data_IF_310551279284
#
_entry.id   IF_310551279284
#
_cell.length_a   1.000
_cell.length_b   1.000
_cell.length_c   1.000
_cell.angle_alpha   90.00
_cell.angle_beta   90.00
_cell.angle_gamma   90.00
#
_symmetry.space_group_name_H-M   'P 1'
#
loop_
_entity.id
_entity.type
_entity.pdbx_description
1 polymer ?
#
# COMPACT_ATOMS: atom_id res chain seq x y z
N UNK A 1 -5.75 8.48 -24.21
CA UNK A 1 -6.26 9.65 -23.66
C UNK A 1 -5.89 10.99 -24.30
N UNK A 2 -6.15 11.95 -24.43
CA UNK A 2 -5.74 13.13 -25.00
C UNK A 2 -5.77 14.42 -23.58
N UNK A 3 -5.02 14.80 -23.26
CA UNK A 3 -4.67 15.28 -22.16
C UNK A 3 -4.68 16.83 -22.67
N UNK A 4 -5.38 17.67 -22.04
CA UNK A 4 -5.00 19.46 -21.98
C UNK A 4 -4.47 19.76 -20.83
N UNK A 5 -3.16 20.16 -20.38
CA UNK A 5 -2.36 20.94 -19.58
C UNK A 5 -2.59 22.35 -18.92
N UNK A 6 -3.35 22.46 -17.35
CA UNK A 6 -3.64 23.54 -17.65
C UNK A 6 -2.28 24.38 -16.90
N UNK A 7 -1.93 25.67 -17.37
CA UNK A 7 -0.87 26.57 -17.04
C UNK A 7 -1.25 27.88 -16.31
N UNK A 8 -1.20 27.85 -14.84
CA UNK A 8 -1.51 29.18 -13.90
C UNK A 8 -0.27 30.32 -14.45
N UNK A 9 -0.66 31.24 -14.57
CA UNK A 9 0.25 32.60 -15.15
C UNK A 9 0.09 33.54 -14.46
N UNK A 10 1.00 33.90 -13.92
CA UNK A 10 1.17 35.17 -12.67
C UNK A 10 2.14 36.04 -13.09
N UNK A 11 2.17 37.68 -12.58
CA UNK A 11 3.09 38.42 -12.93
C UNK A 11 3.29 39.29 -11.66
N UNK A 12 4.36 40.18 -11.72
CA UNK A 12 5.05 41.53 -10.62
C UNK A 12 4.00 42.45 -11.49
N UNK A 13 3.36 43.22 -10.67
CA UNK A 13 2.88 44.38 -11.22
C UNK A 13 1.73 44.59 -12.03
N UNK A 14 0.66 45.51 -12.17
CA UNK A 14 -0.52 45.50 -12.73
C UNK A 14 -0.25 45.86 -14.51
N UNK A 15 1.09 46.48 -14.64
CA UNK A 15 0.94 47.03 -16.12
C UNK A 15 1.10 46.32 -16.76
N UNK A 16 1.74 45.00 -16.52
CA UNK A 16 2.28 43.39 -17.50
C UNK A 16 0.62 43.16 -17.73
N UNK A 17 -0.54 43.75 -17.51
CA UNK A 17 -1.83 43.02 -17.61
C UNK A 17 -1.52 42.69 -19.18
N UNK A 18 -1.62 43.67 -20.59
CA UNK A 18 -1.20 43.35 -21.75
C UNK A 18 -0.19 41.88 -22.34
N UNK A 19 0.96 41.83 -21.64
CA UNK A 19 1.53 40.73 -21.76
C UNK A 19 0.99 39.34 -21.17
N UNK A 20 0.20 39.45 -20.11
CA UNK A 20 -0.27 38.19 -19.15
C UNK A 20 -1.78 37.95 -20.40
N UNK A 21 -2.31 39.01 -20.99
CA UNK A 21 -3.33 38.35 -21.24
C UNK A 21 -2.60 38.21 -23.38
N UNK A 22 -1.63 38.53 -23.75
CA UNK A 22 -1.28 38.23 -25.05
C UNK A 22 -0.01 36.22 -24.82
N UNK A 23 0.32 36.57 -23.29
CA UNK A 23 0.77 35.34 -23.38
C UNK A 23 -0.56 34.00 -22.94
N UNK A 24 -1.82 34.37 -22.31
CA UNK A 24 -3.09 33.48 -22.10
C UNK A 24 -3.74 33.27 -23.55
N UNK A 25 -3.17 33.88 -24.33
CA UNK A 25 -4.06 34.05 -25.92
C UNK A 25 -3.32 33.08 -26.49
N UNK A 26 -1.57 33.03 -26.32
CA UNK A 26 -1.03 32.25 -27.29
C UNK A 26 -1.04 30.68 -26.53
N UNK A 27 -0.70 30.67 -25.52
CA UNK A 27 -1.07 29.15 -24.98
C UNK A 27 -2.73 28.57 -25.12
N UNK A 28 -3.43 29.80 -25.02
CA UNK A 28 -4.60 28.77 -25.86
C UNK A 28 -5.06 28.74 -26.85
N UNK A 29 -4.60 29.06 -27.73
CA UNK A 29 -3.87 29.30 -29.41
C UNK A 29 -3.57 27.80 -29.21
N UNK A 30 -2.39 27.63 -28.67
CA UNK A 30 -1.58 26.37 -28.32
C UNK A 30 -2.10 24.85 -27.93
N UNK A 31 -3.42 24.98 -27.65
CA UNK A 31 -4.25 23.85 -26.97
C UNK A 31 -4.04 23.47 -25.40
N UNK A 32 -3.47 24.59 -24.36
CA UNK A 32 -3.25 24.56 -23.20
C UNK A 32 -4.49 25.51 -22.76
N UNK A 33 -4.29 24.86 -21.56
CA UNK A 33 -6.04 25.94 -20.39
C UNK A 33 -4.84 26.96 -19.93
N UNK A 34 -4.89 28.02 -20.03
CA UNK A 34 -4.65 29.35 -19.47
C UNK A 34 -5.08 29.61 -18.06
N UNK A 35 -4.85 29.65 -17.07
CA UNK A 35 -5.51 30.25 -15.59
C UNK A 35 -4.74 31.40 -15.20
N UNK A 36 -5.12 32.73 -14.21
CA UNK A 36 -4.95 33.57 -13.81
C UNK A 36 -5.49 34.54 -13.12
N UNK A 37 -4.78 35.31 -12.48
CA UNK A 37 -6.12 36.83 -12.27
C UNK A 37 -7.00 37.28 -12.82
N UNK A 38 -6.63 37.37 -13.47
CA UNK A 38 -8.05 38.13 -14.90
C UNK A 38 -9.66 37.48 -14.28
N UNK A 39 -9.46 36.08 -14.14
CA UNK A 39 -10.64 35.24 -14.22
C UNK A 39 -11.17 35.34 -12.78
N UNK A 40 -11.01 35.87 -11.80
CA UNK A 40 -11.71 36.09 -10.68
C UNK A 40 -12.92 36.61 -10.39
N UNK A 41 -13.44 35.54 -9.79
CA UNK A 41 -14.89 35.55 -9.44
C UNK A 41 -15.45 36.87 -8.32
N UNK A 42 -16.45 37.85 -8.54
CA UNK A 42 -16.57 38.38 -7.26
C UNK A 42 -17.42 37.06 -6.57
N UNK A 43 -16.87 36.88 -5.41
CA UNK A 43 -16.50 35.57 -4.32
C UNK A 43 -16.62 36.71 -3.12
N UNK A 44 -17.06 35.41 -1.78
CA UNK A 44 -16.70 35.80 -0.53
C UNK A 44 -15.25 35.85 0.13
N UNK A 45 -14.71 34.82 -1.07
CA UNK A 45 -13.55 34.45 -0.44
C UNK A 45 -12.00 35.57 -0.82
N UNK A 46 -11.22 34.99 0.44
CA UNK A 46 -9.94 36.06 -0.12
C UNK A 46 -9.13 35.63 -1.51
N UNK A 47 -8.61 36.51 -1.83
CA UNK A 47 -7.43 36.61 -3.33
C UNK A 47 -6.90 35.50 -2.89
N UNK A 48 -6.19 35.47 -2.06
CA UNK A 48 -4.85 34.03 -1.70
C UNK A 48 -5.94 32.95 -1.86
N UNK A 49 -7.13 32.84 -0.93
CA UNK A 49 -7.14 31.25 -1.19
C UNK A 49 -7.97 30.56 -2.26
N UNK A 50 -8.36 31.94 -3.44
CA UNK A 50 -8.92 31.33 -4.54
C UNK A 50 -7.60 30.75 -5.22
N UNK A 51 -6.35 31.77 -5.93
CA UNK A 51 -5.35 31.47 -6.10
C UNK A 51 -5.01 29.97 -6.02
N UNK A 52 -4.61 29.74 -4.58
CA UNK A 52 -3.67 28.60 -3.72
C UNK A 52 -4.93 27.48 -4.76
N UNK A 53 -6.06 27.15 -4.69
CA UNK A 53 -7.08 26.53 -5.24
C UNK A 53 -6.89 26.31 -7.02
N UNK A 54 -6.63 27.19 -7.65
CA UNK A 54 -6.01 27.06 -8.77
C UNK A 54 -4.96 26.40 -9.13
N UNK A 55 -3.80 27.10 -8.27
CA UNK A 55 -2.58 26.18 -8.20
C UNK A 55 -2.74 25.18 -7.96
N UNK A 56 -3.20 24.33 -7.14
CA UNK A 56 -3.45 23.40 -6.83
C UNK A 56 -4.30 22.49 -8.27
N UNK A 57 -4.82 22.62 -9.06
CA UNK A 57 -5.10 22.35 -10.29
C UNK A 57 -4.30 22.34 -11.32
N UNK A 58 -3.32 23.16 -11.17
CA UNK A 58 -2.42 23.33 -12.39
C UNK A 58 -1.43 22.41 -12.63
N UNK A 59 -0.87 22.39 -13.95
CA UNK A 59 -0.37 21.24 -14.03
C UNK A 59 1.57 22.16 -14.08
N UNK A 60 1.16 23.32 -14.65
CA UNK A 60 2.24 24.36 -14.75
C UNK A 60 2.15 25.99 -14.22
N UNK A 61 3.36 26.19 -13.67
CA UNK A 61 3.24 28.03 -13.15
C UNK A 61 4.44 28.85 -14.03
N UNK A 62 3.79 29.19 -14.70
CA UNK A 62 4.41 30.58 -15.14
C UNK A 62 4.87 31.69 -14.31
N UNK A 63 5.99 32.53 -13.92
CA UNK A 63 5.79 33.67 -13.43
C UNK A 63 6.91 34.59 -14.50
N UNK A 64 6.26 35.97 -14.44
CA UNK A 64 6.62 36.51 -15.53
C UNK A 64 6.67 37.82 -14.77
N UNK A 65 8.11 37.98 -14.62
CA UNK A 65 8.62 39.09 -13.16
C UNK A 65 8.81 40.05 -14.88
N UNK A 66 8.05 41.79 -14.55
CA UNK A 66 8.59 42.86 -15.03
C UNK A 66 9.70 43.66 -14.62
N UNK A 67 9.79 45.00 -14.75
CA UNK A 67 10.60 46.13 -14.40
C UNK A 67 10.35 46.75 -12.84
N UNK A 68 9.03 46.32 -12.45
CA UNK A 68 8.62 46.62 -11.02
C UNK A 68 8.51 45.64 -10.11
N UNK A 69 8.58 45.71 -8.61
CA UNK A 69 8.44 44.67 -7.71
C UNK A 69 6.71 44.64 -7.49
N UNK A 70 6.15 45.55 -7.41
CA UNK A 70 4.63 46.02 -7.47
C UNK A 70 4.11 46.28 -5.98
N UNK A 71 2.91 46.06 -5.64
CA UNK A 71 2.11 46.45 -4.61
C UNK A 71 2.40 45.68 -3.74
N UNK A 72 2.81 45.76 -1.97
CA UNK A 72 3.11 45.07 -1.20
C UNK A 72 1.37 44.41 -0.84
N UNK A 73 1.71 43.61 -0.22
CA UNK A 73 0.33 42.94 0.68
C UNK A 73 0.72 43.35 2.38
N UNK A 74 -0.15 43.25 2.57
CA UNK A 74 0.06 43.58 4.23
C UNK A 74 0.87 42.50 5.17
N UNK A 75 1.41 41.88 4.10
CA UNK A 75 2.30 40.85 5.04
C UNK A 75 3.97 41.15 4.27
N UNK A 76 4.42 42.45 3.30
CA UNK A 76 5.38 42.99 3.04
C UNK A 76 6.11 42.14 2.19
N UNK A 77 5.32 41.21 1.48
CA UNK A 77 5.57 40.49 0.14
C UNK A 77 4.64 41.40 -1.10
N UNK A 78 5.19 40.88 -2.43
CA UNK A 78 4.17 41.12 -3.32
C UNK A 78 3.18 39.71 -3.80
N UNK A 79 2.31 39.91 -4.04
CA UNK A 79 1.16 38.84 -4.30
C UNK A 79 1.56 37.41 -5.23
N UNK A 80 2.56 38.44 -5.97
CA UNK A 80 2.96 37.04 -7.08
C UNK A 80 4.01 36.02 -6.64
N UNK A 81 4.84 36.95 -5.18
CA UNK A 81 5.84 35.87 -4.59
C UNK A 81 5.16 35.04 -3.73
N UNK A 82 4.21 35.44 -3.26
CA UNK A 82 3.28 34.45 -2.10
C UNK A 82 2.48 33.29 -2.71
N UNK A 83 2.07 33.78 -4.45
CA UNK A 83 1.65 32.31 -5.26
C UNK A 83 2.83 31.03 -5.69
N UNK A 84 4.03 32.43 -5.90
CA UNK A 84 5.29 31.64 -6.37
C UNK A 84 5.75 30.50 -5.01
N UNK A 85 5.70 30.74 -3.98
CA UNK A 85 6.05 29.96 -2.83
C UNK A 85 5.38 28.91 -2.74
N UNK A 86 3.91 29.16 -2.62
CA UNK A 86 3.16 28.43 -2.57
C UNK A 86 2.74 27.15 -3.85
N UNK A 87 3.05 27.79 -5.16
CA UNK A 87 3.61 26.95 -6.19
C UNK A 87 4.66 26.27 -5.90
N UNK A 88 5.87 26.66 -5.79
CA UNK A 88 6.95 25.71 -4.94
C UNK A 88 6.48 24.90 -4.11
N UNK A 89 5.81 24.69 -2.66
CA UNK A 89 5.64 23.62 -1.78
C UNK A 89 4.79 22.82 -2.21
N UNK A 90 3.90 23.12 -3.77
CA UNK A 90 3.02 21.91 -4.29
C UNK A 90 3.88 21.11 -5.40
N UNK A 91 5.42 21.02 -5.27
CA UNK A 91 6.05 20.72 -6.60
C UNK A 91 5.08 20.90 -7.99
N UNK A 92 4.98 22.06 -8.04
CA UNK A 92 4.24 22.24 -8.98
C UNK A 92 5.40 22.50 -10.18
N UNK A 93 5.70 22.48 -11.59
CA UNK A 93 6.85 22.91 -12.07
C UNK A 93 6.88 24.76 -12.71
N UNK A 94 7.84 25.51 -12.28
CA UNK A 94 7.54 26.69 -12.37
C UNK A 94 8.72 27.00 -13.42
N UNK A 95 7.84 28.04 -14.51
CA UNK A 95 8.47 28.41 -15.44
C UNK A 95 8.69 30.28 -15.77
N UNK A 96 10.10 30.47 -15.08
CA UNK A 96 10.15 31.83 -15.36
C UNK A 96 10.50 32.69 -16.09
N UNK A 97 10.45 33.85 -16.16
CA UNK A 97 10.58 35.08 -17.32
C UNK A 97 10.94 36.03 -16.89
N UNK A 98 11.90 36.70 -16.65
CA UNK A 98 12.47 37.89 -16.28
C UNK A 98 12.51 39.13 -17.33
N UNK A 99 12.14 40.29 -17.35
CA UNK A 99 12.14 41.01 -18.45
C UNK A 99 13.57 41.96 -18.19
N UNK A 100 14.25 42.13 -19.38
CA UNK A 100 15.69 43.00 -19.13
C UNK A 100 15.25 44.17 -19.86
N UNK A 101 14.13 45.05 -19.82
CA UNK A 101 13.41 46.38 -20.32
C UNK A 101 13.73 46.92 -18.80
N UNK A 102 14.49 48.04 -19.47
CA UNK A 102 15.02 48.73 -18.34
C UNK A 102 14.19 49.53 -17.81
N UNK A 103 13.64 49.61 -16.55
CA UNK A 103 12.77 50.78 -16.01
C UNK A 103 14.17 51.96 -15.03
N UNK A 104 13.41 53.54 -15.43
CA UNK A 104 14.21 54.30 -14.17
C UNK A 104 13.41 54.66 -13.62
N UNK A 105 13.65 54.41 -12.08
CA UNK A 105 12.97 54.70 -10.77
C UNK A 105 12.37 53.43 -10.69
N UNK A 106 12.65 52.55 -10.48
CA UNK A 106 11.89 51.36 -10.13
C UNK A 106 12.01 51.00 -8.24
N UNK A 107 10.96 51.52 -7.73
CA UNK A 107 10.73 51.30 -6.05
C UNK A 107 10.97 50.19 -6.22
N UNK A 108 11.29 49.75 -4.86
CA UNK A 108 11.69 48.24 -4.01
C UNK A 108 12.28 47.67 -4.58
N UNK A 109 13.57 47.89 -5.65
CA UNK A 109 14.63 47.61 -6.06
C UNK A 109 15.22 46.18 -5.93
N UNK A 110 15.66 46.17 -4.32
CA UNK A 110 16.36 45.63 -3.25
C UNK A 110 15.63 44.64 -3.34
N UNK A 111 14.11 44.54 -3.24
CA UNK A 111 13.40 43.13 -3.06
C UNK A 111 12.96 42.61 -4.67
N UNK A 112 12.92 43.29 -5.65
CA UNK A 112 12.51 42.89 -7.06
C UNK A 112 13.92 41.64 -7.58
N UNK A 113 15.30 42.49 -7.04
CA UNK A 113 16.51 41.52 -7.40
C UNK A 113 16.69 40.19 -6.77
N UNK A 114 16.32 40.68 -5.21
CA UNK A 114 16.12 39.43 -4.23
C UNK A 114 15.12 38.35 -4.67
N UNK A 115 14.29 39.08 -5.69
CA UNK A 115 13.48 38.12 -5.86
C UNK A 115 13.98 37.21 -7.38
N UNK A 116 14.28 38.54 -8.43
CA UNK A 116 15.19 37.96 -9.46
C UNK A 116 15.92 36.73 -9.12
N UNK A 117 16.58 36.93 -8.19
CA UNK A 117 17.87 35.57 -7.47
C UNK A 117 17.54 34.72 -6.89
N UNK A 118 15.98 34.63 -6.74
CA UNK A 118 15.66 33.12 -6.25
C UNK A 118 15.24 32.47 -7.38
N UNK A 119 14.61 32.90 -8.31
CA UNK A 119 14.20 32.64 -9.32
C UNK A 119 15.25 31.76 -10.19
N UNK A 120 16.10 32.67 -10.32
CA UNK A 120 17.21 32.11 -11.09
C UNK A 120 18.27 31.32 -10.21
N UNK A 121 18.22 30.66 -8.57
CA UNK A 121 18.56 30.04 -7.90
C UNK A 121 17.86 28.73 -8.09
N UNK A 122 16.00 28.88 -8.18
CA UNK A 122 15.34 27.88 -7.79
C UNK A 122 15.26 26.79 -9.22
N UNK A 123 16.03 27.32 -10.81
CA UNK A 123 15.65 26.57 -11.74
C UNK A 123 16.36 27.43 -13.14
N UNK A 124 16.03 27.24 -13.86
CA UNK A 124 16.77 27.52 -15.25
C UNK A 124 15.02 28.65 -15.53
N UNK A 125 15.76 30.20 -15.75
CA UNK A 125 14.87 31.33 -15.91
C UNK A 125 15.54 31.66 -17.61
N UNK A 126 14.10 31.98 -18.55
CA UNK A 126 14.56 33.01 -19.31
C UNK A 126 14.48 34.50 -19.31
N UNK A 127 14.78 34.96 -20.48
CA UNK A 127 14.87 36.43 -19.93
C UNK A 127 14.21 37.09 -21.36
N UNK A 128 13.32 38.24 -21.42
CA UNK A 128 12.73 38.71 -22.63
C UNK A 128 12.25 40.09 -22.48
N UNK A 129 12.53 40.61 -23.63
CA UNK A 129 12.87 42.12 -24.50
C UNK A 129 11.76 42.54 -24.92
N UNK A 130 10.53 41.72 -24.93
CA UNK A 130 9.06 42.23 -25.79
C UNK A 130 8.16 41.16 -25.21
N UNK A 131 6.98 41.90 -25.83
CA UNK A 131 5.52 41.62 -25.62
C UNK A 131 5.83 39.63 -26.70
N UNK A 132 6.18 39.81 -27.95
CA UNK A 132 6.36 39.01 -28.57
C UNK A 132 7.00 37.85 -28.23
N UNK A 133 8.15 38.03 -27.81
CA UNK A 133 9.33 37.61 -27.38
C UNK A 133 8.99 36.50 -26.48
N UNK A 134 8.44 37.60 -25.11
CA UNK A 134 7.72 36.50 -23.96
C UNK A 134 6.58 35.62 -24.97
N UNK A 135 5.75 35.83 -25.26
CA UNK A 135 4.66 35.19 -25.92
C UNK A 135 5.74 34.11 -26.67
N UNK A 136 6.49 33.37 -27.37
CA UNK A 136 7.28 32.55 -28.09
C UNK A 136 7.73 31.79 -26.72
N UNK A 137 8.79 32.44 -26.19
CA UNK A 137 9.45 31.89 -25.24
C UNK A 137 8.21 31.22 -24.19
N UNK A 138 7.07 31.52 -23.77
CA UNK A 138 6.28 30.81 -22.97
C UNK A 138 6.13 29.71 -23.51
N UNK A 139 5.09 30.09 -24.63
CA UNK A 139 4.81 28.42 -25.66
C UNK A 139 5.80 27.74 -25.76
N UNK A 140 7.18 28.01 -25.87
CA UNK A 140 8.28 26.86 -26.10
C UNK A 140 8.43 26.57 -24.79
N UNK A 141 8.70 26.61 -23.59
CA UNK A 141 9.10 26.36 -22.37
C UNK A 141 7.76 25.67 -21.88
N UNK A 142 6.60 25.56 -21.95
CA UNK A 142 5.52 25.31 -21.90
C UNK A 142 5.13 23.87 -22.89
N UNK A 143 5.69 23.81 -23.90
CA UNK A 143 5.99 22.44 -24.75
C UNK A 143 6.87 21.81 -24.37
N UNK A 144 8.13 22.48 -24.24
CA UNK A 144 9.21 21.48 -23.33
C UNK A 144 9.13 20.55 -21.91
N UNK A 145 8.81 21.69 -21.29
CA UNK A 145 7.72 21.12 -19.93
C UNK A 145 6.93 20.00 -19.91
N UNK A 146 5.93 20.34 -20.84
CA UNK A 146 5.20 18.46 -21.34
C UNK A 146 5.78 17.57 -21.48
N UNK A 147 6.77 17.83 -22.73
CA UNK A 147 7.37 16.99 -22.98
C UNK A 147 8.23 16.20 -22.19
N UNK A 148 9.36 16.96 -21.37
CA UNK A 148 10.27 16.64 -20.50
C UNK A 148 9.66 15.74 -19.39
N UNK A 149 8.72 16.40 -18.83
CA UNK A 149 7.93 16.36 -17.65
C UNK A 149 6.86 16.10 -17.51
N UNK A 150 5.79 15.10 -18.31
CA UNK A 150 4.67 15.39 -18.10
C UNK A 150 4.08 15.29 -16.78
N UNK A 151 2.87 16.21 -16.63
CA UNK A 151 2.13 15.96 -15.31
C UNK A 151 0.47 15.59 -15.94
N UNK A 152 -0.07 15.18 -14.39
CA UNK A 152 -1.59 14.55 -14.81
C UNK A 152 -2.16 15.11 -16.12
N UNK A 153 -2.76 16.72 -16.03
CA UNK A 153 -3.23 17.23 -17.20
C UNK A 153 -4.95 16.71 -16.94
N UNK A 154 -5.78 17.49 -17.46
CA UNK A 154 -7.31 17.20 -17.70
C UNK A 154 -7.13 16.39 -19.11
N UNK A 155 -8.29 15.33 -18.77
CA UNK A 155 -8.92 14.62 -19.72
C UNK A 155 -10.53 14.51 -19.64
N UNK A 156 -11.07 15.29 -21.01
CA UNK A 156 -12.83 15.59 -21.07
C UNK A 156 -13.20 14.02 -20.50
N UNK A 157 -14.21 14.81 -19.74
CA UNK A 157 -15.13 13.74 -18.69
C UNK A 157 -15.64 12.12 -19.38
N UNK A 158 -15.91 11.96 -20.66
CA UNK A 158 -15.86 10.85 -21.38
C UNK A 158 -14.80 9.96 -22.02
N UNK A 159 -13.86 10.32 -21.49
CA UNK A 159 -12.59 9.59 -21.32
C UNK A 159 -11.70 9.41 -19.96
N UNK A 160 -12.67 9.69 -19.21
CA UNK A 160 -12.43 9.98 -17.79
C UNK A 160 -12.44 7.87 -17.29
N UNK A 161 -13.61 7.27 -17.83
CA UNK A 161 -13.63 5.90 -17.53
C UNK A 161 -13.61 5.00 -19.12
N UNK A 162 -12.88 4.37 -18.66
CA UNK A 162 -12.53 3.50 -19.51
C UNK A 162 -13.58 2.25 -19.86
N UNK A 163 -14.79 2.19 -21.25
CA UNK A 163 -15.65 1.28 -20.65
C UNK A 163 -15.32 -0.39 -20.46
N UNK A 164 -14.24 -0.01 -21.33
CA UNK A 164 -13.50 -1.99 -20.57
C UNK A 164 -13.19 -1.87 -19.14
N UNK A 165 -12.92 -1.23 -18.59
CA UNK A 165 -12.33 -0.98 -17.45
C UNK A 165 -13.19 -1.42 -16.10
N UNK A 166 -13.94 -0.76 -16.56
CA UNK A 166 -15.83 -1.03 -16.28
C UNK A 166 -16.08 -2.21 -16.01
N UNK A 167 -16.00 -3.00 -17.42
CA UNK A 167 -16.66 -4.15 -17.89
C UNK A 167 -15.73 -5.23 -16.88
N UNK A 168 -14.59 -4.91 -17.10
CA UNK A 168 -13.76 -6.08 -16.61
C UNK A 168 -13.53 -6.12 -15.21
N UNK A 169 -13.57 -4.71 -14.86
CA UNK A 169 -14.28 -5.00 -13.09
C UNK A 169 -15.40 -5.53 -12.40
N UNK A 170 -16.00 -5.05 -12.88
CA UNK A 170 -17.42 -6.12 -13.15
C UNK A 170 -17.05 -7.89 -13.03
N UNK A 171 -16.76 -7.89 -14.20
CA UNK A 171 -16.22 -9.26 -14.77
C UNK A 171 -15.38 -10.22 -13.63
N UNK A 172 -14.49 -9.36 -13.04
CA UNK A 172 -13.57 -9.71 -12.05
C UNK A 172 -13.86 -10.00 -10.52
N UNK A 173 -15.23 -8.96 -10.34
CA UNK A 173 -16.33 -9.05 -9.27
C UNK A 173 -17.31 -10.54 -9.57
N UNK A 174 -17.70 -10.82 -10.50
CA UNK A 174 -18.66 -12.27 -10.74
C UNK A 174 -17.53 -13.18 -10.48
N UNK A 175 -15.86 -12.97 -10.82
CA UNK A 175 -15.18 -14.45 -11.02
C UNK A 175 -14.71 -14.62 -9.14
N UNK A 176 -14.54 -13.34 -8.58
CA UNK A 176 -14.19 -13.44 -7.15
C UNK A 176 -14.83 -14.05 -6.49
N UNK A 177 -16.73 -13.81 -6.83
CA UNK A 177 -17.84 -14.22 -5.85
C UNK A 177 -17.82 -15.31 -5.97
N UNK A 178 -18.06 -16.17 -7.66
CA UNK A 178 -17.86 -17.51 -7.43
C UNK A 178 -16.73 -18.52 -7.28
N UNK A 179 -15.44 -17.95 -7.15
CA UNK A 179 -14.30 -18.39 -6.02
C UNK A 179 -14.60 -18.57 -4.93
N UNK A 180 -15.34 -17.25 -4.24
CA UNK A 180 -15.75 -17.31 -3.05
C UNK A 180 -16.98 -18.39 -2.73
N UNK A 181 -17.84 -18.83 -3.51
CA UNK A 181 -18.65 -19.51 -3.78
C UNK A 181 -18.30 -21.21 -3.27
N UNK A 182 -16.96 -21.21 -4.30
CA UNK A 182 -16.54 -22.29 -4.60
C UNK A 182 -15.59 -22.84 -3.51
N UNK A 183 -15.22 -21.75 -2.69
CA UNK A 183 -14.09 -22.24 -1.74
C UNK A 183 -15.01 -22.57 -0.29
N UNK A 184 -16.19 -21.84 -0.53
CA UNK A 184 -17.17 -22.11 0.49
C UNK A 184 -17.78 -23.64 0.51
N UNK A 185 -18.26 -23.83 -1.09
CA UNK A 185 -18.87 -25.02 -1.04
C UNK A 185 -17.26 -26.23 -0.86
N UNK A 186 -16.07 -25.87 -1.23
CA UNK A 186 -15.32 -27.42 -0.98
C UNK A 186 -15.10 -26.86 0.99
N UNK A 187 -14.56 -25.98 1.47
CA UNK A 187 -15.00 -26.25 3.10
C UNK A 187 -16.04 -27.07 3.39
N UNK A 188 -17.75 -26.85 2.74
CA UNK A 188 -18.66 -27.75 2.82
C UNK A 188 -18.56 -28.76 2.59
N UNK A 189 -17.89 -29.46 1.41
CA UNK A 189 -17.81 -30.74 1.14
C UNK A 189 -16.41 -31.58 1.84
N UNK A 190 -15.60 -30.94 2.70
CA UNK A 190 -14.62 -30.85 3.85
C UNK A 190 -15.50 -31.01 4.82
N UNK A 191 -16.53 -30.59 5.23
CA UNK A 191 -17.08 -30.38 6.47
C UNK A 191 -19.03 -31.42 6.11
N UNK A 192 -18.86 -32.45 5.42
CA UNK A 192 -19.64 -33.83 6.05
C UNK A 192 -18.88 -34.50 6.80
N UNK A 193 -19.29 -33.73 8.28
CA UNK A 193 -18.48 -34.66 9.42
C UNK A 193 -18.55 -35.93 8.97
N UNK A 194 -17.72 -36.93 8.88
CA UNK A 194 -17.10 -37.96 9.26
C UNK A 194 -18.10 -38.44 10.63
N UNK A 195 -19.23 -39.36 10.68
CA UNK A 195 -19.87 -39.71 11.84
C UNK A 195 -18.60 -40.29 13.11
N UNK A 196 -18.48 -39.76 14.01
CA UNK A 196 -17.53 -40.09 15.27
C UNK A 196 -18.03 -41.36 15.98
N UNK A 197 -18.63 -41.94 15.22
CA UNK A 197 -18.55 -43.40 15.51
C UNK A 197 -18.49 -44.38 14.89
N UNK A 198 -16.63 -44.49 14.78
CA UNK A 198 -16.26 -45.47 14.37
C UNK A 198 -15.37 -45.86 15.51
N UNK A 199 -15.39 -46.79 16.55
CA UNK A 199 -14.11 -47.21 17.52
C UNK A 199 -13.03 -47.45 16.84
N UNK A 200 -11.84 -46.27 16.67
CA UNK A 200 -10.54 -46.02 15.80
C UNK A 200 -9.89 -46.42 17.17
N UNK A 201 -9.91 -47.49 17.52
CA UNK A 201 -8.87 -48.09 18.91
C UNK A 201 -7.78 -48.55 18.05
N UNK A 202 -6.45 -48.48 18.21
CA UNK A 202 -5.11 -48.47 17.11
C UNK A 202 -4.50 -49.14 18.23
N UNK A 203 -3.77 -50.84 18.34
CA UNK A 203 -2.69 -51.18 18.69
C UNK A 203 -1.47 -50.64 18.68
N UNK A 204 -0.66 -49.94 19.57
CA UNK A 204 0.40 -49.13 19.55
C UNK A 204 1.48 -50.17 20.50
N UNK A 205 2.62 -50.11 20.31
CA UNK A 205 3.66 -50.51 20.67
C UNK A 205 3.68 -49.85 21.56
N UNK A 206 3.90 -50.09 23.17
CA UNK A 206 4.95 -49.08 24.13
C UNK A 206 6.32 -49.90 25.16
N UNK A 207 6.87 -48.89 24.97
CA UNK A 207 8.39 -49.41 25.35
C UNK A 207 8.28 -49.06 27.16
N UNK A 208 8.58 -50.14 27.66
CA UNK A 208 8.40 -49.85 29.14
C UNK A 208 9.61 -50.56 30.41
N UNK A 209 9.90 -49.57 30.73
CA UNK A 209 11.12 -49.14 31.44
C UNK A 209 11.17 -48.97 33.06
N UNK A 210 11.50 -50.86 33.89
CA UNK A 210 11.16 -51.11 35.09
C UNK A 210 12.86 -50.89 35.92
N UNK A 211 13.48 -50.34 35.05
CA UNK A 211 15.11 -50.24 35.56
C UNK A 211 15.98 -49.59 34.90
N UNK A 212 16.77 -48.71 35.54
CA UNK A 212 17.37 -48.06 35.02
C UNK A 212 18.39 -48.17 34.17
N UNK A 213 19.06 -49.59 34.49
CA UNK A 213 20.09 -50.39 33.10
C UNK A 213 19.65 -51.68 32.73
N UNK A 214 18.23 -51.53 32.48
CA UNK A 214 17.92 -52.82 31.79
C UNK A 214 17.01 -52.09 30.35
N UNK A 215 17.48 -53.17 29.05
CA UNK A 215 16.50 -52.88 27.99
C UNK A 215 15.22 -52.65 28.49
N UNK A 216 14.14 -51.92 27.70
CA UNK A 216 12.94 -52.03 28.07
C UNK A 216 12.51 -52.90 27.20
N UNK A 217 10.86 -53.35 27.98
CA UNK A 217 10.22 -54.10 27.59
C UNK A 217 9.21 -53.72 26.59
N UNK A 218 9.07 -54.40 25.23
CA UNK A 218 7.64 -54.02 24.57
C UNK A 218 6.65 -54.55 24.58
N UNK A 219 5.38 -53.61 24.55
CA UNK A 219 4.24 -54.04 25.31
C UNK A 219 3.13 -53.15 24.80
N UNK A 220 2.21 -54.40 23.80
CA UNK A 220 1.59 -53.72 23.37
C UNK A 220 -0.24 -53.34 23.84
N UNK A 221 -0.91 -52.30 23.22
CA UNK A 221 -1.93 -51.96 23.93
C UNK A 221 -2.74 -51.10 23.01
N UNK A 222 -3.91 -51.24 23.31
CA UNK A 222 -4.85 -50.72 21.47
C UNK A 222 -5.60 -49.27 22.98
N UNK A 223 -5.46 -48.16 21.83
CA UNK A 223 -5.45 -47.16 22.23
C UNK A 223 -6.81 -46.66 21.68
N UNK A 224 -7.73 -45.35 22.05
CA UNK A 224 -8.43 -44.93 21.50
C UNK A 224 -8.00 -43.13 20.91
N UNK A 225 -7.66 -43.45 19.80
CA UNK A 225 -7.46 -42.28 19.21
C UNK A 225 -7.90 -40.99 19.76
N UNK A 226 -9.20 -40.50 19.96
CA UNK A 226 -10.14 -39.23 20.07
C UNK A 226 -9.38 -39.16 21.63
N UNK A 227 -9.87 -40.14 22.63
CA UNK A 227 -9.15 -39.62 23.75
C UNK A 227 -7.83 -39.48 23.88
N UNK A 228 -6.57 -40.23 23.43
CA UNK A 228 -5.61 -39.47 23.37
C UNK A 228 -5.62 -38.08 22.99
N UNK A 229 -6.37 -38.03 21.95
CA UNK A 229 -6.09 -36.35 21.11
C UNK A 229 -6.55 -35.59 22.17
N UNK A 230 -7.72 -35.58 23.19
CA UNK A 230 -8.05 -35.02 23.86
C UNK A 230 -6.84 -34.95 25.05
N UNK A 231 -6.67 -35.77 25.27
CA UNK A 231 -5.69 -35.71 26.42
C UNK A 231 -4.23 -35.22 26.55
N UNK A 232 -3.80 -35.08 25.05
CA UNK A 232 -2.63 -34.54 24.71
C UNK A 232 -3.04 -33.02 24.47
N UNK A 233 -3.96 -32.80 23.75
CA UNK A 233 -4.58 -30.98 23.13
C UNK A 233 -3.69 -30.24 23.47
N UNK A 234 -3.63 -29.81 24.96
CA UNK A 234 -3.00 -28.67 25.28
C UNK A 234 -1.67 -28.68 25.08
N UNK A 235 -0.92 -29.87 25.34
CA UNK A 235 0.38 -30.04 24.47
C UNK A 235 0.82 -29.72 23.06
N UNK A 236 -0.34 -30.26 22.39
CA UNK A 236 -0.54 -30.23 20.76
C UNK A 236 -0.22 -28.86 20.45
N UNK A 237 -1.22 -27.91 20.81
CA UNK A 237 -0.74 -26.48 20.44
C UNK A 237 0.68 -26.18 20.63
N UNK A 238 1.44 -26.59 21.33
CA UNK A 238 2.88 -25.98 21.34
C UNK A 238 3.87 -26.35 20.49
N UNK A 239 3.05 -26.85 19.36
CA UNK A 239 3.73 -27.84 18.37
C UNK A 239 5.01 -28.56 18.46
N UNK A 240 4.95 -29.70 19.22
CA UNK A 240 5.42 -30.43 20.07
C UNK A 240 6.14 -31.23 18.90
N UNK A 241 7.73 -31.66 19.02
CA UNK A 241 8.58 -32.72 18.45
C UNK A 241 7.37 -34.17 18.85
N UNK A 242 7.92 -35.08 17.54
CA UNK A 242 7.40 -36.65 17.26
C UNK A 242 8.17 -37.15 18.57
N UNK A 243 9.39 -36.90 18.90
CA UNK A 243 10.46 -37.33 20.40
C UNK A 243 9.29 -37.19 21.71
N UNK A 244 9.17 -36.29 21.67
CA UNK A 244 8.18 -35.18 22.74
C UNK A 244 6.63 -35.93 22.90
N UNK A 245 6.41 -36.08 21.75
CA UNK A 245 4.68 -36.82 21.34
C UNK A 245 5.03 -38.05 22.49
N UNK A 246 6.06 -39.42 22.11
CA UNK A 246 6.16 -40.14 22.23
C UNK A 246 6.06 -40.30 23.71
N UNK A 247 6.74 -39.20 24.22
CA UNK A 247 6.66 -39.45 26.13
C UNK A 247 5.47 -38.97 26.12
N UNK A 248 4.68 -38.18 25.91
CA UNK A 248 3.55 -37.35 26.18
C UNK A 248 2.43 -38.15 26.12
N UNK A 249 2.70 -39.45 25.15
CA UNK A 249 1.95 -40.34 24.86
C UNK A 249 1.79 -41.62 26.18
N UNK A 250 2.72 -41.89 26.10
CA UNK A 250 3.69 -42.69 27.59
C UNK A 250 3.13 -42.15 29.18
N UNK A 251 3.35 -40.96 29.19
CA UNK A 251 2.97 -40.24 30.10
C UNK A 251 1.20 -39.88 30.39
N UNK A 252 0.33 -39.93 29.17
CA UNK A 252 -0.76 -39.89 29.45
C UNK A 252 -1.37 -41.00 29.59
N UNK A 253 -1.27 -42.67 29.11
CA UNK A 253 -1.14 -43.71 29.26
C UNK A 253 -0.67 -44.17 30.58
N UNK A 254 0.16 -44.04 31.38
CA UNK A 254 0.27 -44.09 32.70
C UNK A 254 -0.74 -43.55 33.96
N UNK A 255 -1.24 -42.33 33.14
CA UNK A 255 -1.76 -41.94 34.11
C UNK A 255 -3.02 -42.21 33.99
N UNK A 256 -3.47 -42.40 33.34
CA UNK A 256 -5.24 -42.80 32.63
C UNK A 256 -5.21 -44.29 33.54
N UNK A 257 -4.11 -44.90 33.49
CA UNK A 257 -4.17 -46.95 34.05
C UNK A 257 -3.81 -46.83 35.03
N UNK A 258 -3.25 -45.69 35.75
CA UNK A 258 -2.09 -45.67 37.60
C UNK A 258 -1.55 -46.22 37.16
N UNK A 259 -0.44 -46.53 36.10
CA UNK A 259 0.79 -47.16 36.22
C UNK A 259 2.04 -46.22 36.80
N UNK A 260 2.81 -47.15 37.49
CA UNK A 260 4.09 -46.55 38.40
C UNK A 260 5.02 -46.61 37.56
N UNK A 261 5.46 -47.54 36.39
CA UNK A 261 6.42 -47.48 35.26
C UNK A 261 6.99 -46.25 34.74
N UNK A 262 7.84 -46.27 33.76
CA UNK A 262 7.91 -45.41 33.11
C UNK A 262 7.81 -45.75 31.42
N UNK A 263 6.53 -45.35 30.65
CA UNK A 263 6.37 -45.54 29.36
C UNK A 263 6.35 -44.99 28.47
N UNK A 264 6.99 -45.19 27.28
CA UNK A 264 7.52 -44.17 26.25
C UNK A 264 6.69 -44.90 25.07
N UNK A 265 5.85 -44.25 23.95
CA UNK A 265 5.80 -44.91 22.54
C UNK A 265 6.99 -45.06 21.82
N UNK A 266 6.45 -46.63 21.08
CA UNK A 266 7.53 -46.78 20.17
C UNK A 266 7.75 -45.85 18.82
N UNK A 267 8.75 -45.85 18.38
CA UNK A 267 8.95 -44.52 17.22
C UNK A 267 7.91 -45.12 16.17
N UNK A 268 7.71 -46.81 15.58
CA UNK A 268 6.90 -46.80 14.67
C UNK A 268 5.52 -46.37 14.92
N UNK A 269 5.24 -47.12 16.40
CA UNK A 269 3.58 -46.74 17.05
C UNK A 269 3.90 -44.88 16.67
N UNK A 270 4.39 -44.37 17.06
CA UNK A 270 3.94 -42.60 16.56
C UNK A 270 3.89 -42.55 15.35
N UNK A 271 4.78 -43.14 14.27
CA UNK A 271 4.49 -43.11 12.78
C UNK A 271 3.01 -43.35 12.53
N UNK A 272 2.08 -44.58 12.86
CA UNK A 272 1.15 -45.13 12.93
C UNK A 272 -0.13 -44.13 13.34
N UNK A 273 0.15 -43.54 14.94
CA UNK A 273 -0.44 -42.34 15.40
C UNK A 273 -1.16 -41.24 14.44
N UNK A 274 0.04 -40.57 13.99
CA UNK A 274 0.34 -39.45 13.60
C UNK A 274 -0.63 -39.35 12.35
N UNK A 275 -0.15 -40.29 11.43
CA UNK A 275 -0.61 -40.46 10.01
C UNK A 275 -2.58 -40.94 9.96
N UNK A 276 -2.91 -41.53 11.08
CA UNK A 276 -4.12 -41.83 11.19
C UNK A 276 -5.06 -40.28 12.00
N UNK A 277 -4.27 -39.72 12.85
CA UNK A 277 -5.22 -38.32 13.41
C UNK A 277 -4.72 -37.58 12.23
N UNK A 278 -3.83 -37.53 11.06
CA UNK A 278 -3.72 -36.47 10.05
C UNK A 278 -4.62 -36.57 9.20
N UNK A 279 -5.01 -38.67 8.61
CA UNK A 279 -6.16 -39.27 7.75
C UNK A 279 -7.61 -37.90 8.36
N UNK A 280 -7.50 -37.83 9.78
CA UNK A 280 -8.73 -37.33 10.29
C UNK A 280 -9.12 -36.30 10.39
N UNK A 281 -7.86 -35.24 9.44
CA UNK A 281 -7.42 -34.18 9.54
C UNK A 281 -7.57 -33.48 11.18
N UNK A 282 -7.31 -34.06 12.21
CA UNK A 282 -6.93 -33.15 13.35
C UNK A 282 -5.81 -32.96 13.98
N UNK A 283 -4.99 -33.52 13.25
CA UNK A 283 -3.50 -32.59 13.23
C UNK A 283 -2.39 -32.63 11.65
N UNK A 284 -1.42 -31.74 11.75
CA UNK A 284 -0.70 -31.75 10.64
C UNK A 284 0.61 -31.86 11.03
N UNK A 285 1.53 -32.02 10.56
CA UNK A 285 2.68 -32.73 11.02
C UNK A 285 3.87 -31.26 9.48
N UNK A 286 5.10 -31.32 10.33
CA UNK A 286 6.01 -30.21 9.61
C UNK A 286 7.48 -30.61 9.97
N UNK A 287 8.59 -30.75 8.68
CA UNK A 287 9.40 -31.25 9.67
C UNK A 287 9.82 -29.65 10.04
N UNK A 288 10.95 -29.38 10.80
CA UNK A 288 11.46 -28.18 11.68
C UNK A 288 12.92 -29.07 11.66
N UNK A 289 13.49 -27.07 11.67
CA UNK A 289 14.92 -27.25 11.86
C UNK A 289 15.10 -26.94 13.13
N UNK A 290 15.83 -27.37 14.22
CA UNK A 290 16.17 -27.17 15.04
C UNK A 290 17.82 -27.64 15.77
N UNK A 291 18.70 -26.68 15.55
CA UNK A 291 19.91 -26.40 15.84
C UNK A 291 20.54 -27.33 14.37
N UNK A 292 21.25 -28.59 14.42
CA UNK A 292 21.76 -29.47 13.12
C UNK A 292 21.01 -30.25 12.74
N UNK A 293 19.81 -30.53 13.79
CA UNK A 293 18.75 -32.04 13.47
C UNK A 293 17.50 -31.42 12.88
N UNK A 294 16.88 -32.52 11.71
CA UNK A 294 15.75 -32.34 11.42
C UNK A 294 14.79 -33.23 12.41
N UNK A 295 13.63 -32.36 13.05
CA UNK A 295 12.87 -33.31 13.83
C UNK A 295 11.61 -33.15 13.07
N UNK A 296 10.55 -34.05 13.13
CA UNK A 296 9.14 -33.98 12.82
C UNK A 296 8.15 -33.12 14.31
N UNK A 297 7.70 -32.30 13.76
CA UNK A 297 6.58 -31.80 14.64
C UNK A 297 5.10 -31.79 14.48
N UNK A 298 4.37 -31.84 15.59
CA UNK A 298 3.10 -32.41 15.49
C UNK A 298 1.96 -31.15 15.37
N UNK A 299 1.11 -30.42 14.25
CA UNK A 299 0.34 -28.88 14.97
C UNK A 299 -1.37 -29.55 14.94
N UNK A 300 -1.82 -28.77 15.48
CA UNK A 300 -3.29 -28.59 15.85
C UNK A 300 -3.69 -28.06 14.41
N UNK A 301 -4.74 -28.98 13.55
CA UNK A 301 -5.70 -27.47 12.43
C UNK A 301 -6.84 -27.49 13.00
N UNK A 302 -7.51 -26.30 12.50
CA UNK A 302 -8.82 -25.86 12.75
C UNK A 302 -9.90 -26.96 13.34
N UNK A 303 -9.66 -27.75 12.07
CA UNK A 303 -10.80 -29.02 12.26
C UNK A 303 -10.33 -29.95 13.84
N UNK A 304 -9.14 -29.87 13.80
CA UNK A 304 -8.81 -30.57 15.33
C UNK A 304 -9.24 -29.96 16.53
N UNK A 305 -9.00 -28.26 16.32
CA UNK A 305 -9.89 -27.71 17.51
C UNK A 305 -11.56 -27.76 17.53
N UNK A 306 -11.80 -28.03 16.72
CA UNK A 306 -13.23 -28.07 16.86
C UNK A 306 -13.68 -29.57 17.09
N UNK A 307 -13.12 -30.38 16.96
CA UNK A 307 -13.42 -31.69 17.83
C UNK A 307 -13.08 -31.73 19.26
N UNK A 308 -12.34 -30.59 19.41
CA UNK A 308 -12.01 -30.82 21.25
C UNK A 308 -13.75 -30.34 21.46
N UNK A 309 -13.90 -29.38 21.07
CA UNK A 309 -14.95 -28.50 21.25
C UNK A 309 -16.39 -29.26 21.21
N UNK A 310 -16.70 -30.14 20.41
CA UNK A 310 -17.36 -30.95 20.15
C UNK A 310 -17.75 -31.96 21.85
N UNK A 311 -16.73 -32.36 22.31
CA UNK A 311 -16.26 -33.34 22.84
C UNK A 311 -17.06 -32.95 24.43
N UNK A 312 -16.50 -31.28 24.49
CA UNK A 312 -17.04 -30.19 26.19
C UNK A 312 -18.08 -30.62 25.97
#
# INVERSE_FOLDING_TARGET
MNRVFQVFISSTYNDLRDERQAVSNTLAKAGYMPTGLELLPADNQTQVDYIKRIIDRSDYYIVIVGSRYGSLSSDGLNFSEGAFEYARSKDVPILAFLSEIPEPDAELKDKLDAFKARLSAGGIVEFWTSENDLCMKAMMAVATAVNLKPRAGWIRGDQAVDPKVLQELERLRIENADFHQKLANLNRGSTELVPARSVDSVTVEFLVYRSEEGAPDTVSKSISLGDLFVGIYDQLLKSPSEAYVRELVGYWYRQKFRMSDYWELGEKSATVIRDRLEAMGLIRSRSIIAGFTNHIAWSVTEKGKQFLQSRR
#
